data_IF_968064685469
#
_entry.id   IF_968064685469
#
_cell.length_a   1.000
_cell.length_b   1.000
_cell.length_c   1.000
_cell.angle_alpha   90.00
_cell.angle_beta   90.00
_cell.angle_gamma   90.00
#
_symmetry.space_group_name_H-M   'P 1'
#
loop_
_entity.id
_entity.type
_entity.pdbx_description
1 polymer ?
#
# COMPACT_ATOMS: atom_id res chain seq x y z
N UNK A 1 13.12 -2.95 20.57
CA UNK A 1 13.79 -3.94 19.53
C UNK A 1 12.57 -5.42 19.13
N UNK A 2 12.00 -5.65 20.51
CA UNK A 2 11.19 -6.84 19.71
C UNK A 2 9.91 -6.24 19.07
N UNK A 3 9.70 -5.00 19.01
CA UNK A 3 8.51 -4.22 18.12
C UNK A 3 8.39 -4.45 16.90
N UNK A 4 9.63 -4.37 16.38
CA UNK A 4 10.28 -4.32 14.88
C UNK A 4 9.72 -5.65 14.18
N UNK A 5 9.81 -7.06 14.91
CA UNK A 5 9.65 -8.32 14.26
C UNK A 5 8.39 -9.16 14.27
N UNK A 6 7.19 -8.23 15.01
CA UNK A 6 5.85 -8.64 15.31
C UNK A 6 5.37 -9.41 13.88
N UNK A 7 5.48 -8.53 12.50
CA UNK A 7 4.68 -9.13 11.77
C UNK A 7 5.89 -9.81 10.43
N UNK A 8 7.26 -9.96 11.05
CA UNK A 8 8.25 -10.32 10.02
C UNK A 8 8.65 -8.96 8.89
N UNK A 9 7.72 -8.22 9.51
CA UNK A 9 8.82 -6.79 8.43
C UNK A 9 9.61 -6.13 9.19
N UNK A 10 10.78 -5.87 8.36
CA UNK A 10 11.62 -5.01 9.30
C UNK A 10 11.47 -3.75 8.92
N UNK A 11 11.12 -2.66 9.69
CA UNK A 11 11.28 -1.12 9.82
C UNK A 11 12.80 -1.31 9.22
N UNK A 12 13.49 -0.28 8.70
CA UNK A 12 15.19 0.23 8.34
C UNK A 12 14.87 1.96 8.34
N UNK A 13 15.86 2.30 9.17
CA UNK A 13 15.89 3.90 9.59
C UNK A 13 14.77 4.43 10.59
N UNK A 14 14.51 5.83 10.31
CA UNK A 14 13.44 6.55 10.79
C UNK A 14 12.28 7.40 10.37
N UNK A 15 12.46 7.16 8.69
CA UNK A 15 11.49 7.67 8.19
C UNK A 15 10.90 6.42 6.94
N UNK A 16 9.65 6.22 7.40
CA UNK A 16 8.90 5.35 6.88
C UNK A 16 7.59 5.71 6.39
N UNK A 17 7.44 5.12 5.23
CA UNK A 17 6.50 5.48 3.99
C UNK A 17 5.93 4.26 4.12
N UNK A 18 4.02 4.89 4.70
CA UNK A 18 3.18 3.47 4.07
C UNK A 18 2.63 3.59 2.61
N UNK A 19 2.48 2.48 1.75
CA UNK A 19 1.84 3.22 0.53
C UNK A 19 0.83 2.15 0.01
N UNK A 20 -0.22 2.32 0.29
CA UNK A 20 -1.52 1.62 0.66
C UNK A 20 -2.46 1.87 -0.36
N UNK A 21 -2.62 0.16 -1.05
CA UNK A 21 -3.30 0.27 -2.60
C UNK A 21 -4.59 0.50 -2.14
N UNK A 22 -5.48 1.42 -2.83
CA UNK A 22 -6.89 2.05 -2.49
C UNK A 22 -8.03 1.78 -3.55
N UNK A 23 -7.55 0.54 -4.27
CA UNK A 23 -7.88 0.47 -6.06
C UNK A 23 -9.56 -0.38 -5.90
N UNK A 24 -10.10 -0.89 -6.41
CA UNK A 24 -11.44 -1.62 -6.54
C UNK A 24 -11.40 -3.22 -5.92
N UNK A 25 -10.18 -3.93 -6.14
CA UNK A 25 -9.87 -5.09 -5.82
C UNK A 25 -9.47 -5.22 -4.31
N UNK A 26 -9.40 -4.03 -3.67
CA UNK A 26 -9.28 -4.22 -2.15
C UNK A 26 -10.65 -4.46 -1.72
N UNK A 27 -11.51 -4.59 -2.22
CA UNK A 27 -13.57 -4.71 -1.94
C UNK A 27 -13.06 -6.41 -1.04
N UNK A 28 -12.76 -7.34 -2.11
CA UNK A 28 -13.19 -8.38 -1.63
C UNK A 28 -11.70 -9.50 -2.05
N UNK A 29 -12.00 -10.41 -2.00
CA UNK A 29 -10.88 -11.67 -1.77
C UNK A 29 -11.02 -12.17 -2.99
N UNK A 30 -12.26 -11.85 -4.30
CA UNK A 30 -11.88 -12.53 -5.29
C UNK A 30 -12.16 -11.50 -6.34
N UNK A 31 -11.80 -11.71 -7.46
CA UNK A 31 -12.44 -10.36 -8.70
C UNK A 31 -13.68 -10.13 -8.85
N UNK A 32 -14.49 -11.32 -8.96
CA UNK A 32 -15.94 -11.14 -9.45
C UNK A 32 -16.77 -10.70 -7.77
N UNK A 33 -16.03 -11.13 -6.81
CA UNK A 33 -17.04 -10.60 -5.45
C UNK A 33 -16.38 -8.90 -5.58
N UNK A 34 -15.42 -8.63 -5.84
CA UNK A 34 -14.47 -6.69 -6.07
C UNK A 34 -15.08 -6.35 -6.84
N UNK A 35 -15.43 -6.99 -7.80
CA UNK A 35 -16.65 -6.30 -9.10
C UNK A 35 -18.13 -5.93 -8.55
N UNK A 36 -17.96 -6.84 -8.11
CA UNK A 36 -19.74 -6.93 -7.42
C UNK A 36 -20.05 -5.58 -6.28
N UNK A 37 -19.09 -5.14 -5.74
CA UNK A 37 -19.21 -4.07 -4.85
C UNK A 37 -18.71 -2.57 -5.52
N UNK A 38 -18.34 -2.91 -6.71
CA UNK A 38 -17.89 -1.49 -7.60
C UNK A 38 -19.15 -0.51 -7.29
N UNK A 39 -20.25 -0.58 -7.36
CA UNK A 39 -21.42 0.10 -7.54
C UNK A 39 -22.70 0.26 -5.77
N UNK A 40 -21.54 -0.42 -5.09
CA UNK A 40 -21.61 -0.06 -3.59
C UNK A 40 -21.42 1.40 -3.64
N UNK A 41 -22.47 2.21 -2.49
CA UNK A 41 -22.26 3.24 -1.95
C UNK A 41 -20.83 3.15 -1.21
N UNK A 42 -19.77 4.44 -1.14
CA UNK A 42 -18.90 4.60 -0.24
C UNK A 42 -19.25 4.37 1.00
N UNK A 43 -19.98 4.08 1.68
CA UNK A 43 -20.28 3.56 3.09
C UNK A 43 -19.91 2.47 3.44
N UNK A 44 -20.58 1.15 2.21
CA UNK A 44 -20.77 -0.05 2.00
C UNK A 44 -19.10 -0.46 1.73
N UNK A 45 -18.27 0.04 0.72
CA UNK A 45 -17.12 0.42 0.19
C UNK A 45 -16.24 0.67 1.70
N UNK A 46 -16.25 1.03 2.12
CA UNK A 46 -15.78 1.10 3.57
C UNK A 46 -15.43 0.41 4.19
N UNK A 47 -16.79 -0.27 4.45
CA UNK A 47 -17.05 -1.87 5.59
C UNK A 47 -16.84 -2.86 5.16
N UNK A 48 -15.97 -2.95 3.13
CA UNK A 48 -16.16 -3.76 2.98
C UNK A 48 -14.48 -4.98 3.57
N UNK A 49 -15.04 -6.40 4.19
CA UNK A 49 -13.66 -6.80 5.08
C UNK A 49 -12.66 -6.97 4.68
N UNK A 50 -11.65 -6.84 3.51
CA UNK A 50 -10.67 -6.70 3.18
C UNK A 50 -10.22 -5.57 3.20
N UNK A 51 -10.68 -4.71 3.19
CA UNK A 51 -10.06 -3.01 3.33
C UNK A 51 -10.06 -3.02 4.63
N UNK A 52 -11.24 -3.24 5.54
CA UNK A 52 -11.70 -3.02 6.93
C UNK A 52 -10.20 -3.50 7.05
N UNK A 53 -9.86 -4.93 6.82
CA UNK A 53 -8.06 -5.70 7.64
C UNK A 53 -7.49 -4.87 7.30
N UNK A 54 -7.08 -4.14 6.02
CA UNK A 54 -6.01 -3.30 5.32
C UNK A 54 -6.00 -2.38 6.14
N UNK A 55 -7.02 -1.25 6.70
CA UNK A 55 -6.84 -0.41 7.75
C UNK A 55 -6.54 -0.74 8.99
N UNK A 56 -7.23 -1.80 9.56
CA UNK A 56 -6.70 -2.41 10.65
C UNK A 56 -5.12 -2.59 10.91
N UNK A 57 -4.52 -3.27 9.75
CA UNK A 57 -3.30 -3.76 9.70
C UNK A 57 -2.64 -2.36 9.85
N UNK A 58 -3.27 -1.41 9.49
CA UNK A 58 -2.17 -0.20 9.06
C UNK A 58 -1.83 0.55 10.46
N UNK A 59 -3.27 0.43 10.55
CA UNK A 59 -3.28 1.09 12.30
C UNK A 59 -2.69 0.22 13.41
N UNK A 60 -2.32 -0.86 12.82
CA UNK A 60 -1.50 -1.92 14.23
C UNK A 60 0.16 -1.37 13.85
N UNK A 61 0.70 -1.49 12.58
CA UNK A 61 1.73 -1.00 12.25
C UNK A 61 2.12 0.11 12.56
N UNK A 62 1.02 1.61 12.63
CA UNK A 62 1.31 2.82 13.46
C UNK A 62 1.28 2.66 14.71
N UNK A 63 0.74 2.34 15.15
CA UNK A 63 0.65 2.02 17.09
C UNK A 63 2.09 1.03 17.22
N UNK A 64 2.76 0.38 16.68
CA UNK A 64 3.57 -0.23 17.08
C UNK A 64 5.13 0.49 16.76
N UNK A 65 5.50 1.35 15.97
CA UNK A 65 6.45 2.29 15.48
C UNK A 65 6.69 3.27 16.61
N UNK A 66 8.60 2.71 16.99
CA UNK A 66 9.25 3.78 17.91
C UNK A 66 8.85 5.56 18.17
N UNK A 67 9.01 5.57 19.11
CA UNK A 67 8.70 6.89 19.50
C UNK A 67 9.60 8.24 18.43
N UNK A 68 10.96 7.42 17.74
CA UNK A 68 11.36 8.07 16.90
C UNK A 68 11.45 8.36 15.92
N UNK A 69 10.44 7.40 15.43
CA UNK A 69 9.82 7.12 13.80
C UNK A 69 8.94 8.02 13.37
N UNK A 70 9.21 8.76 12.17
CA UNK A 70 8.80 9.43 11.18
C UNK A 70 7.82 9.03 9.96
N UNK A 71 6.85 9.05 9.94
CA UNK A 71 6.27 7.96 8.69
C UNK A 71 5.29 9.32 7.74
N UNK A 72 5.23 8.76 6.72
CA UNK A 72 4.03 9.31 5.54
C UNK A 72 2.86 8.29 5.37
N UNK A 73 2.21 8.04 5.26
CA UNK A 73 0.89 7.51 4.71
C UNK A 73 0.60 7.86 2.99
N UNK A 74 0.36 7.53 1.97
CA UNK A 74 0.26 7.39 0.94
C UNK A 74 -0.78 6.86 0.00
N UNK A 75 -1.82 6.91 0.04
CA UNK A 75 -3.14 6.23 -0.82
C UNK A 75 -2.48 5.75 -2.26
N UNK A 76 -3.00 5.14 -2.99
CA UNK A 76 -2.54 4.57 -4.53
C UNK A 76 -3.77 4.35 -5.09
N UNK A 77 -4.52 4.30 -6.02
CA UNK A 77 -5.25 3.74 -6.82
C UNK A 77 -4.85 4.54 -8.35
N UNK A 78 -5.79 5.05 -9.19
CA UNK A 78 -5.06 6.02 -10.28
C UNK A 78 -4.08 6.78 -9.90
N UNK A 79 -4.21 7.59 -8.87
CA UNK A 79 -4.16 8.42 -8.41
C UNK A 79 -3.52 8.92 -7.18
N UNK A 80 -1.62 8.86 -7.15
CA UNK A 80 -1.18 8.80 -5.21
C UNK A 80 -1.93 9.93 -4.62
N UNK A 81 -2.59 9.87 -3.04
CA UNK A 81 -2.83 10.93 -2.39
C UNK A 81 -2.19 10.16 -0.95
N UNK A 82 -1.37 11.95 -0.62
CA UNK A 82 -1.15 11.75 0.96
C UNK A 82 -2.46 11.73 1.47
N UNK A 83 -2.39 10.55 2.61
CA UNK A 83 -3.64 10.94 3.79
C UNK A 83 -4.40 12.38 4.42
N UNK A 84 -3.04 13.11 4.48
CA UNK A 84 -3.31 14.44 4.83
C UNK A 84 -2.80 15.37 4.00
N UNK A 85 -3.94 15.54 2.37
CA UNK A 85 -3.42 15.95 1.38
C UNK A 85 -2.23 17.87 1.06
N UNK A 86 -3.03 18.35 2.38
CA UNK A 86 -2.70 19.89 2.84
C UNK A 86 -1.51 19.54 3.24
N UNK A 87 -0.53 18.53 3.70
CA UNK A 87 0.34 18.62 4.64
C UNK A 87 1.46 17.37 3.62
N UNK A 88 1.30 16.99 2.70
CA UNK A 88 1.79 15.61 1.66
C UNK A 88 3.23 15.85 2.06
N UNK A 89 4.23 16.94 1.44
CA UNK A 89 5.28 16.70 2.43
C UNK A 89 5.79 17.37 3.54
N UNK A 90 5.00 16.37 4.45
CA UNK A 90 5.95 16.87 5.72
C UNK A 90 5.64 15.16 6.49
N UNK A 91 6.37 14.81 7.01
CA UNK A 91 6.77 13.43 8.19
C UNK A 91 5.96 13.88 9.27
N UNK A 92 5.24 12.95 9.78
CA UNK A 92 4.48 12.78 10.86
C UNK A 92 5.34 12.09 11.97
N UNK A 93 4.88 12.48 13.36
CA UNK A 93 5.47 11.89 14.42
C UNK A 93 4.92 11.24 15.05
N UNK A 94 4.78 10.19 15.08
CA UNK A 94 3.82 9.39 16.74
C UNK A 94 3.89 10.08 17.98
N UNK A 95 4.63 11.10 18.19
CA UNK A 95 4.85 11.90 19.36
C UNK A 95 3.80 12.79 19.19
N UNK A 96 2.85 13.06 18.27
CA UNK A 96 2.09 14.31 18.12
C UNK A 96 0.50 13.45 17.79
N UNK A 97 0.45 13.44 19.08
CA UNK A 97 -1.18 12.86 19.51
C UNK A 97 -2.19 13.17 18.35
N UNK A 98 -2.37 14.59 18.19
CA UNK A 98 -3.21 15.74 17.48
C UNK A 98 -3.37 14.90 16.05
N UNK A 99 -2.43 14.94 15.63
CA UNK A 99 -1.90 14.95 14.06
C UNK A 99 -2.62 13.22 13.85
N UNK A 100 -2.12 12.18 15.07
CA UNK A 100 -2.39 11.05 14.66
C UNK A 100 -3.95 10.84 14.80
N UNK A 101 -4.29 11.47 15.75
CA UNK A 101 -6.17 11.66 15.71
C UNK A 101 -7.15 12.14 14.47
N UNK A 102 -6.04 12.69 13.99
CA UNK A 102 -6.45 13.30 12.51
C UNK A 102 -6.42 12.24 11.55
N UNK A 103 -5.14 11.79 11.50
CA UNK A 103 -4.64 10.76 10.66
C UNK A 103 -5.67 9.42 10.66
N UNK A 104 -6.22 8.94 11.94
CA UNK A 104 -6.47 7.94 12.18
C UNK A 104 -8.41 8.08 11.77
N UNK A 105 -8.60 9.31 11.54
CA UNK A 105 -10.16 9.97 11.36
C UNK A 105 -10.08 9.62 9.77
N UNK A 106 -9.25 10.11 9.04
CA UNK A 106 -8.86 10.31 7.67
C UNK A 106 -8.82 8.58 7.45
N UNK A 107 -7.87 7.79 7.92
CA UNK A 107 -8.02 6.31 7.03
C UNK A 107 -9.53 6.02 7.09
N UNK A 108 -10.24 5.85 8.02
CA UNK A 108 -11.75 5.31 7.78
C UNK A 108 -12.21 5.81 6.90
N UNK A 109 -12.16 7.34 6.12
CA UNK A 109 -12.40 8.02 5.32
C UNK A 109 -12.56 7.69 3.89
N UNK A 110 -11.27 6.69 3.83
CA UNK A 110 -10.86 6.67 2.10
C UNK A 110 -11.40 5.71 1.61
N UNK A 111 -11.91 5.90 0.81
CA UNK A 111 -12.79 4.54 -0.45
C UNK A 111 -12.03 3.72 -1.42
N UNK A 112 -11.89 2.78 -1.34
CA UNK A 112 -11.37 2.08 -2.12
C UNK A 112 -11.58 2.35 -3.59
N UNK A 113 -11.49 2.61 -4.69
CA UNK A 113 -12.64 2.14 -5.86
C UNK A 113 -10.94 2.57 -7.14
N UNK A 114 -12.16 2.34 -8.52
CA UNK A 114 -10.56 2.49 -9.78
C UNK A 114 -9.68 1.24 -9.60
N UNK A 115 -8.72 1.56 -11.03
CA UNK A 115 -7.59 0.93 -11.05
C UNK A 115 -6.50 1.40 -10.07
N UNK A 116 -5.29 0.70 -10.30
CA UNK A 116 -4.05 0.90 -9.54
C UNK A 116 -2.63 1.22 -10.31
N UNK A 117 -1.91 2.39 -9.82
CA UNK A 117 -0.98 2.93 -10.95
C UNK A 117 0.16 2.98 -9.91
N UNK A 118 1.11 1.62 -9.67
CA UNK A 118 1.93 1.53 -8.85
C UNK A 118 3.51 2.60 -9.27
N UNK A 119 3.46 2.93 -10.76
CA UNK A 119 4.02 3.81 -11.23
C UNK A 119 3.94 5.40 -10.68
N UNK A 120 3.09 5.71 -10.76
CA UNK A 120 2.90 7.18 -10.42
C UNK A 120 3.27 7.01 -8.74
N UNK A 121 2.63 5.92 -7.99
CA UNK A 121 3.12 6.05 -6.59
C UNK A 121 4.73 5.84 -5.99
N UNK A 122 4.74 5.33 -7.02
CA UNK A 122 6.75 4.96 -6.71
C UNK A 122 7.41 6.39 -7.40
N UNK A 123 6.42 7.03 -8.49
CA UNK A 123 7.36 8.27 -9.07
C UNK A 123 7.22 9.35 -7.86
N UNK A 124 5.74 9.16 -7.07
CA UNK A 124 5.34 10.54 -5.99
C UNK A 124 6.54 10.36 -5.11
N UNK A 125 6.38 9.05 -4.20
CA UNK A 125 7.68 8.62 -3.47
C UNK A 125 9.30 9.32 -3.70
N UNK A 126 9.80 9.27 -5.34
CA UNK A 126 10.99 9.91 -5.76
C UNK A 126 11.27 11.22 -5.39
N UNK A 127 9.90 11.95 -5.70
CA UNK A 127 10.00 13.02 -5.49
C UNK A 127 9.84 14.14 -4.05
N UNK A 128 9.63 13.14 -3.14
CA UNK A 128 9.55 13.51 -1.31
C UNK A 128 10.64 14.48 -1.28
N UNK A 129 10.45 15.53 -0.39
CA UNK A 129 11.33 16.45 -0.21
C UNK A 129 12.67 15.45 0.68
N UNK A 130 12.22 14.94 1.33
CA UNK A 130 12.70 13.54 2.04
C UNK A 130 12.72 12.66 1.37
N UNK A 131 13.92 11.20 1.31
CA UNK A 131 13.30 10.26 0.81
C UNK A 131 13.15 9.38 2.23
N UNK A 132 12.64 8.30 2.39
CA UNK A 132 12.10 7.54 2.83
C UNK A 132 13.21 6.42 3.64
N UNK A 133 13.82 5.69 4.38
CA UNK A 133 14.34 4.60 4.89
C UNK A 133 13.65 3.58 4.52
N UNK A 134 12.75 3.46 4.90
CA UNK A 134 12.24 2.00 3.90
C UNK A 134 10.73 2.75 3.89
N UNK A 135 10.14 1.37 2.89
CA UNK A 135 8.58 2.04 2.66
C UNK A 135 8.00 0.04 2.56
N UNK A 136 6.76 0.46 3.39
CA UNK A 136 6.14 -0.79 3.31
C UNK A 136 4.43 -0.66 2.49
N UNK A 137 4.71 -1.41 1.80
CA UNK A 137 3.39 -1.59 0.67
C UNK A 137 2.69 -2.60 1.18
N UNK A 138 1.14 -1.67 1.06
CA UNK A 138 -0.19 -2.84 1.27
C UNK A 138 -0.84 -3.01 0.02
N UNK A 139 -0.97 -4.43 -0.78
CA UNK A 139 -1.55 -4.24 -1.80
C UNK A 139 -1.89 -6.16 -2.14
N UNK A 140 -2.64 -6.24 -2.99
CA UNK A 140 -3.46 -7.35 -3.60
C UNK A 140 -2.86 -8.08 -4.74
N UNK A 141 -2.09 -7.19 -5.47
CA UNK A 141 -1.88 -8.05 -6.75
C UNK A 141 -1.21 -6.70 -7.81
N UNK A 142 -1.08 -7.08 -9.00
CA UNK A 142 0.02 -6.39 -9.75
C UNK A 142 -1.00 -4.98 -10.15
N UNK A 143 -0.23 -4.04 -10.63
CA UNK A 143 -0.56 -2.13 -10.80
C UNK A 143 -1.48 -3.37 -12.37
N UNK A 144 -2.63 -2.25 -12.53
CA UNK A 144 -3.92 -2.08 -13.90
C UNK A 144 -3.81 -0.63 -14.21
N UNK A 145 -2.79 -0.07 -14.26
CA UNK A 145 -2.43 1.26 -14.86
C UNK A 145 -1.12 1.30 -14.44
N UNK A 146 -0.35 2.36 -15.47
CA UNK A 146 0.86 3.22 -15.96
C UNK A 146 0.19 4.43 -16.46
N UNK A 147 1.41 5.45 -16.35
CA UNK A 147 1.65 6.51 -16.70
C UNK A 147 2.69 6.29 -18.24
N UNK A 148 3.38 5.36 -18.11
CA UNK A 148 3.95 5.60 -19.34
C UNK A 148 3.17 4.02 -20.65
N UNK A 149 2.46 3.95 -20.25
CA UNK A 149 1.66 2.87 -21.28
C UNK A 149 -0.19 3.42 -20.95
N UNK A 150 -0.31 3.94 -22.15
CA UNK A 150 -1.97 3.88 -22.34
C UNK A 150 -2.86 3.39 -21.98
N UNK A 151 -4.13 3.74 -20.68
CA UNK A 151 -4.88 2.25 -21.00
C UNK A 151 -6.22 2.17 -22.35
N UNK A 152 -6.52 1.38 -22.62
CA UNK A 152 -6.91 0.63 -23.71
C UNK A 152 -8.35 0.02 -23.34
N UNK A 153 -8.70 -0.07 -22.59
CA UNK A 153 -9.74 -0.93 -22.11
C UNK A 153 -9.70 -2.20 -21.12
N UNK A 154 -9.03 -2.95 -21.80
CA UNK A 154 -8.59 -4.37 -20.78
C UNK A 154 -7.26 -4.57 -21.05
N UNK A 155 -6.80 -5.24 -19.54
CA UNK A 155 -5.34 -5.38 -18.96
C UNK A 155 -4.84 -6.88 -18.28
N UNK A 156 -4.31 -7.09 -19.72
CA UNK A 156 -3.86 -8.83 -19.14
C UNK A 156 -2.90 -8.78 -18.50
N UNK A 157 -2.62 -10.11 -18.00
CA UNK A 157 -1.64 -10.33 -17.29
C UNK A 157 -0.04 -9.61 -17.67
N UNK A 158 0.01 -10.60 -18.92
CA UNK A 158 1.29 -9.98 -19.48
C UNK A 158 1.53 -8.28 -19.64
N UNK A 159 0.19 -7.54 -19.64
CA UNK A 159 0.34 -5.84 -19.25
C UNK A 159 0.62 -5.71 -18.13
N UNK A 160 0.21 -6.25 -17.06
CA UNK A 160 0.07 -5.92 -15.20
C UNK A 160 1.98 -6.15 -15.19
N UNK A 161 2.08 -7.22 -15.30
CA UNK A 161 3.59 -7.49 -15.26
C UNK A 161 4.58 -6.56 -16.08
N UNK A 162 4.41 -6.04 -17.08
CA UNK A 162 4.96 -4.85 -17.31
C UNK A 162 4.62 -3.69 -17.37
N UNK A 163 3.61 -3.32 -16.47
CA UNK A 163 3.31 -1.77 -15.19
C UNK A 163 4.44 -2.24 -14.07
N UNK A 164 4.00 -3.07 -14.15
CA UNK A 164 4.53 -3.69 -12.26
C UNK A 164 6.63 -3.27 -12.76
N UNK A 165 7.31 -3.93 -13.89
CA UNK A 165 8.34 -3.43 -14.27
C UNK A 165 8.82 -2.27 -14.67
N UNK A 166 8.08 -1.44 -14.81
CA UNK A 166 8.07 -0.07 -15.39
C UNK A 166 8.03 0.66 -14.23
N UNK A 167 6.91 0.30 -12.84
CA UNK A 167 6.68 0.53 -11.93
C UNK A 167 8.47 0.72 -11.01
N UNK A 168 8.72 -0.35 -10.50
CA UNK A 168 9.96 -0.91 -10.18
C UNK A 168 11.20 0.33 -10.46
N UNK A 169 11.31 0.45 -12.21
CA UNK A 169 12.21 1.76 -12.00
C UNK A 169 12.35 2.62 -11.57
N UNK A 170 10.77 3.14 -11.15
CA UNK A 170 10.66 4.80 -10.74
C UNK A 170 11.30 4.45 -9.37
N UNK A 171 11.36 3.69 -8.41
CA UNK A 171 11.90 3.42 -7.59
C UNK A 171 13.21 4.19 -7.22
N UNK A 172 13.55 4.79 -5.76
CA UNK A 172 15.05 5.37 -5.23
C UNK A 172 15.47 4.34 -4.93
N UNK A 173 16.81 4.14 -5.32
CA UNK A 173 18.12 3.06 -5.34
C UNK A 173 17.88 2.93 -3.67
N UNK A 174 18.16 1.63 -3.36
CA UNK A 174 18.75 1.39 -1.74
C UNK A 174 17.46 1.90 -0.68
N UNK A 175 16.17 2.15 -0.92
CA UNK A 175 15.21 1.86 -0.33
C UNK A 175 14.65 0.61 -0.14
N UNK A 176 14.66 -0.08 1.04
CA UNK A 176 14.01 -1.25 1.26
C UNK A 176 12.61 -1.30 1.12
N UNK A 177 11.64 -2.18 0.18
CA UNK A 177 10.74 -1.91 0.20
C UNK A 177 9.80 -3.46 0.95
N UNK A 178 9.03 -3.55 1.45
CA UNK A 178 8.48 -4.57 2.24
C UNK A 178 7.10 -4.84 1.83
N UNK A 179 6.55 -5.80 1.25
CA UNK A 179 5.46 -5.97 0.88
C UNK A 179 4.28 -6.46 1.67
N UNK A 180 3.21 -6.66 2.66
CA UNK A 180 2.00 -6.88 2.61
C UNK A 180 1.47 -7.40 1.62
N UNK A 181 1.11 -8.70 1.08
CA UNK A 181 0.10 -9.13 0.37
C UNK A 181 -0.76 -9.68 0.59
N UNK A 182 -2.05 -8.89 0.44
CA UNK A 182 -3.47 -9.35 0.70
C UNK A 182 -4.14 -10.16 -0.24
N UNK A 183 -4.52 -11.31 0.32
CA UNK A 183 -5.33 -12.57 -0.83
C UNK A 183 -5.90 -11.71 -1.71
N UNK A 184 -5.89 -12.25 -2.85
CA UNK A 184 -6.87 -11.89 -4.24
C UNK A 184 -6.68 -13.08 -5.22
N UNK A 185 -7.81 -14.30 -4.61
CA UNK A 185 -7.66 -15.63 -4.78
C UNK A 185 -7.76 -16.17 -6.70
N UNK A 186 -8.15 -14.95 -7.30
CA UNK A 186 -8.32 -14.75 -8.37
C UNK A 186 -7.90 -13.97 -9.52
N UNK A 187 -6.66 -13.62 -8.66
CA UNK A 187 -6.02 -12.60 -9.02
C UNK A 187 -4.28 -12.55 -10.20
N UNK A 188 -3.64 -12.02 -9.87
CA UNK A 188 -2.61 -12.50 -11.22
C UNK A 188 -1.87 -13.56 -10.26
N UNK A 189 -1.33 -14.53 -10.84
CA UNK A 189 -0.41 -15.89 -10.41
C UNK A 189 0.43 -15.69 -10.26
N UNK A 190 1.63 -13.92 -11.01
CA UNK A 190 2.91 -13.58 -11.35
C UNK A 190 3.15 -12.72 -10.04
N UNK A 191 2.30 -12.36 -9.70
CA UNK A 191 2.16 -11.47 -8.05
C UNK A 191 3.05 -11.37 -6.87
N UNK A 192 2.54 -13.14 -6.37
CA UNK A 192 3.23 -13.21 -5.16
C UNK A 192 5.08 -13.57 -5.62
N UNK A 193 5.12 -13.70 -6.66
CA UNK A 193 7.11 -14.00 -7.14
C UNK A 193 7.32 -12.24 -7.51
N UNK A 194 6.89 -12.01 -8.16
CA UNK A 194 7.52 -10.44 -8.33
C UNK A 194 7.54 -9.80 -7.40
N UNK A 195 6.40 -9.94 -6.04
CA UNK A 195 6.71 -8.85 -5.17
C UNK A 195 7.84 -9.49 -4.02
N UNK A 196 7.93 -10.58 -4.27
CA UNK A 196 9.07 -11.45 -3.09
C UNK A 196 10.27 -11.07 -4.30
N UNK A 197 10.66 -11.22 -5.99
CA UNK A 197 11.77 -10.73 -6.28
C UNK A 197 12.11 -9.04 -5.93
N UNK A 198 11.00 -8.20 -5.86
CA UNK A 198 11.39 -6.58 -5.01
C UNK A 198 11.48 -6.90 -3.82
N UNK A 199 11.46 -7.67 -2.91
CA UNK A 199 11.64 -7.43 -2.14
C UNK A 199 13.12 -7.78 -1.63
N UNK A 200 13.47 -9.38 -2.31
CA UNK A 200 14.41 -9.25 -2.05
C UNK A 200 15.60 -8.25 -2.77
N UNK A 201 15.64 -7.78 -4.01
CA UNK A 201 16.31 -6.63 -5.17
C UNK A 201 16.52 -5.47 -3.72
N UNK A 202 15.32 -5.43 -2.83
CA UNK A 202 15.44 -4.21 -2.07
C UNK A 202 15.87 -4.57 -1.18
N UNK A 203 15.95 -5.81 -0.01
CA UNK A 203 16.16 -6.27 0.78
C UNK A 203 15.63 -5.66 1.96
N UNK A 204 14.13 -5.73 1.38
CA UNK A 204 13.01 -5.60 1.86
C UNK A 204 12.35 -7.22 2.22
N UNK A 205 11.00 -7.13 2.90
CA UNK A 205 10.35 -8.85 2.76
C UNK A 205 9.33 -8.75 1.87
N UNK A 206 8.71 -10.28 2.00
CA UNK A 206 7.42 -10.10 1.52
C UNK A 206 6.51 -10.64 2.55
N UNK A 207 5.16 -10.39 2.58
CA UNK A 207 4.50 -11.19 4.13
C UNK A 207 3.12 -11.09 3.37
N UNK A 208 2.26 -12.48 3.50
CA UNK A 208 1.41 -12.29 3.25
C UNK A 208 0.22 -12.74 4.44
N UNK A 209 -0.27 -12.02 4.53
CA UNK A 209 -1.08 -11.83 6.14
C UNK A 209 -2.47 -13.16 6.27
N UNK A 210 -1.93 -14.04 7.24
CA UNK A 210 -3.20 -14.64 7.77
C UNK A 210 -4.82 -13.92 7.72
N UNK A 211 -5.94 -14.33 7.92
CA UNK A 211 -7.34 -13.85 8.10
C UNK A 211 -7.48 -13.57 8.81
N UNK A 212 -7.00 -13.63 9.85
CA UNK A 212 -7.05 -13.42 11.43
C UNK A 212 -6.18 -12.25 12.06
N UNK A 213 -5.29 -12.27 10.77
CA UNK A 213 -4.17 -11.28 11.32
C UNK A 213 -4.82 -9.32 11.03
N UNK A 214 -4.61 -8.53 12.00
CA UNK A 214 -3.39 -8.30 13.04
C UNK A 214 -3.94 -8.67 14.25
N UNK A 215 -5.52 -9.54 14.22
CA UNK A 215 -6.30 -9.61 15.77
C UNK A 215 -5.99 -10.81 16.69
N UNK A 216 -4.22 -11.36 16.09
CA UNK A 216 -4.02 -12.38 17.11
C UNK A 216 -2.80 -12.14 17.89
#
# INVERSE_FOLDING_TARGET
DRRQYLTGVKLHGEFVVFLVRASGSMLDETIDAAVARLDDSDLKKREAPKWQRTIHALEWMLASLGPETHFQILFFNEDTTPILPTRGDEWFSTKDKRTIGEIVSRLHAVVPQGGANLERAFTTIRFLPRLPDSIVMFTDGLPTRSDSIPFDGDVGEEQRIRFFEIATKQLPPRIPVSTILFPLLTGDPAAPGLYWELANATRGALVSPAKSWPDT
#
